data_IF_299789858471
#
_entry.id   IF_299789858471
#
_cell.length_a   1.000
_cell.length_b   1.000
_cell.length_c   1.000
_cell.angle_alpha   90.00
_cell.angle_beta   90.00
_cell.angle_gamma   90.00
#
_symmetry.space_group_name_H-M   'P 1'
#
loop_
_entity.id
_entity.type
_entity.pdbx_description
1 polymer ?
#
# COMPACT_ATOMS: atom_id res chain seq x y z
N UNK A 1 8.30 12.67 6.64
CA UNK A 1 8.12 13.33 6.16
C UNK A 1 8.40 13.94 4.54
N UNK A 2 8.23 14.46 3.84
CA UNK A 2 8.91 14.68 2.48
C UNK A 2 8.31 16.63 1.86
N UNK A 3 9.22 16.88 0.94
CA UNK A 3 8.48 17.82 0.30
C UNK A 3 8.24 17.55 -0.71
N UNK A 4 6.85 18.02 -1.22
CA UNK A 4 6.34 18.01 -2.61
C UNK A 4 5.71 19.39 -3.25
N UNK A 5 6.65 19.48 -4.55
CA UNK A 5 5.96 21.19 -4.85
C UNK A 5 6.35 22.34 -3.95
N UNK A 6 7.37 22.17 -3.84
CA UNK A 6 7.39 23.39 -2.51
C UNK A 6 6.81 23.48 -1.38
N UNK A 7 6.20 22.52 -0.78
CA UNK A 7 5.27 22.31 0.53
C UNK A 7 6.24 21.08 1.31
N UNK A 8 5.75 20.91 2.57
CA UNK A 8 5.93 20.04 3.62
C UNK A 8 4.80 19.24 3.82
N UNK A 9 5.20 18.05 3.34
CA UNK A 9 4.11 16.90 3.58
C UNK A 9 4.26 16.47 4.90
N UNK A 10 3.50 16.13 5.86
CA UNK A 10 3.59 15.50 6.90
C UNK A 10 2.40 14.34 7.29
N UNK A 11 2.96 13.32 7.68
CA UNK A 11 1.89 12.47 7.72
C UNK A 11 2.32 11.44 8.46
N UNK A 12 1.56 10.41 9.34
CA UNK A 12 1.33 9.54 10.28
C UNK A 12 0.74 8.54 10.24
N UNK A 13 1.25 7.31 9.76
CA UNK A 13 0.42 6.32 9.87
C UNK A 13 0.38 5.30 11.21
N UNK A 14 -0.90 4.65 11.27
CA UNK A 14 -1.59 3.71 12.27
C UNK A 14 -2.38 3.28 12.50
N UNK A 15 -2.00 1.91 13.55
CA UNK A 15 -2.50 0.43 12.73
C UNK A 15 -3.88 0.73 13.48
N UNK A 16 -4.21 1.57 14.05
CA UNK A 16 -5.71 1.51 14.97
C UNK A 16 -6.44 2.81 14.33
N UNK A 17 -6.92 3.20 13.43
CA UNK A 17 -7.52 4.95 12.87
C UNK A 17 -7.87 5.48 14.14
N UNK A 18 -8.82 5.22 14.91
CA UNK A 18 -9.46 6.10 16.32
C UNK A 18 -7.70 7.00 17.01
N UNK A 19 -6.75 6.19 16.84
CA UNK A 19 -6.00 7.37 17.72
C UNK A 19 -5.18 7.86 16.51
N UNK A 20 -5.91 8.37 15.25
CA UNK A 20 -4.42 8.89 14.46
C UNK A 20 -4.51 10.24 14.82
N UNK A 21 -5.49 10.97 15.32
CA UNK A 21 -5.75 12.29 15.49
C UNK A 21 -4.69 12.67 16.68
N UNK A 22 -4.56 11.86 18.07
CA UNK A 22 -3.64 11.28 18.71
C UNK A 22 -1.97 11.72 18.02
N UNK A 23 -2.06 11.10 18.02
CA UNK A 23 0.03 10.45 17.33
C UNK A 23 0.07 11.68 16.40
N UNK A 24 -0.78 12.16 15.24
CA UNK A 24 -0.55 13.29 14.53
C UNK A 24 -0.17 14.64 15.19
N UNK A 25 -1.40 14.85 16.36
CA UNK A 25 -0.62 16.03 17.31
C UNK A 25 0.87 16.12 18.34
N UNK A 26 0.79 14.45 18.59
CA UNK A 26 2.25 14.56 19.01
C UNK A 26 3.17 14.55 18.35
N UNK A 27 3.30 13.96 17.01
CA UNK A 27 4.07 14.53 15.76
C UNK A 27 4.16 15.91 15.75
N UNK A 28 2.95 16.52 15.26
CA UNK A 28 3.82 18.15 14.99
C UNK A 28 4.00 18.72 16.01
N UNK A 29 4.09 18.41 17.54
CA UNK A 29 4.67 18.67 18.94
C UNK A 29 5.93 18.32 18.89
N UNK A 30 5.74 16.91 18.54
CA UNK A 30 7.20 16.71 18.58
C UNK A 30 8.31 17.64 17.45
N UNK A 31 7.69 17.87 15.95
CA UNK A 31 8.58 18.71 15.08
C UNK A 31 8.72 19.93 15.65
N UNK A 32 7.97 20.46 16.38
CA UNK A 32 8.07 21.77 16.86
C UNK A 32 8.96 22.12 17.58
N UNK A 33 8.95 20.81 18.67
CA UNK A 33 10.09 21.18 19.57
C UNK A 33 11.21 21.15 19.72
N UNK A 34 11.68 19.94 18.37
CA UNK A 34 12.80 19.27 18.31
C UNK A 34 13.45 19.84 17.00
N UNK A 35 12.85 20.22 15.95
CA UNK A 35 13.33 20.69 14.87
C UNK A 35 12.80 22.37 14.26
N UNK A 36 12.05 22.84 15.37
CA UNK A 36 11.82 24.34 15.11
C UNK A 36 10.59 24.44 13.73
N UNK A 37 9.97 23.09 13.66
CA UNK A 37 8.72 23.38 12.92
C UNK A 37 7.89 24.35 12.82
N UNK A 38 7.61 25.22 12.09
CA UNK A 38 6.72 26.73 11.99
C UNK A 38 5.87 26.37 10.86
N UNK A 39 4.31 25.57 11.57
CA UNK A 39 3.52 25.70 10.18
C UNK A 39 2.74 26.92 9.76
N UNK A 40 3.10 27.96 8.87
CA UNK A 40 2.11 28.99 8.57
C UNK A 40 1.17 28.96 8.42
N UNK A 41 0.77 27.92 7.14
CA UNK A 41 -0.58 27.69 6.32
C UNK A 41 -0.59 26.29 6.35
N UNK A 42 -1.97 25.24 6.64
CA UNK A 42 -2.51 24.14 6.34
C UNK A 42 -3.13 24.48 5.17
N UNK A 43 -2.81 23.62 3.94
CA UNK A 43 -3.02 24.01 2.43
C UNK A 43 -4.06 22.90 2.19
N UNK A 44 -3.80 21.31 2.62
CA UNK A 44 -4.71 20.32 3.04
C UNK A 44 -4.63 19.65 3.98
N UNK A 45 -5.63 18.79 4.49
CA UNK A 45 -5.21 17.26 5.14
C UNK A 45 -5.90 16.65 4.61
N UNK A 46 -5.68 15.01 4.73
CA UNK A 46 -6.29 13.92 4.39
C UNK A 46 -6.22 12.93 4.99
N UNK A 47 -6.90 11.96 5.02
CA UNK A 47 -7.37 10.61 5.74
C UNK A 47 -7.32 9.44 5.17
N UNK A 48 -6.28 8.65 5.14
CA UNK A 48 -6.67 7.58 4.45
C UNK A 48 -6.71 6.30 4.82
N UNK A 49 -7.34 5.24 5.01
CA UNK A 49 -7.74 3.76 4.99
C UNK A 49 -7.10 3.12 4.05
N UNK A 50 -5.81 2.69 4.61
CA UNK A 50 -4.74 1.32 3.59
C UNK A 50 -5.82 0.22 3.76
N UNK A 51 -6.11 -0.55 2.84
CA UNK A 51 -6.35 -2.00 3.20
C UNK A 51 -4.72 -2.57 4.01
N UNK A 52 -5.94 -3.30 5.06
CA UNK A 52 -4.68 -3.97 5.77
C UNK A 52 -4.23 -5.63 5.27
N UNK A 53 -3.17 -5.40 4.13
CA UNK A 53 -3.19 -6.47 3.48
C UNK A 53 -2.42 -7.43 4.03
N UNK A 54 -3.01 -8.85 4.98
CA UNK A 54 -2.40 -9.93 5.67
C UNK A 54 -0.69 -10.04 5.34
N UNK A 55 -0.05 -10.52 5.86
CA UNK A 55 1.48 -11.21 5.80
C UNK A 55 1.54 -12.35 4.45
N UNK A 56 -0.14 -12.93 4.54
CA UNK A 56 -0.09 -13.69 2.70
C UNK A 56 -0.47 -12.86 2.25
N UNK A 57 0.25 -12.66 1.15
CA UNK A 57 -0.61 -11.86 0.27
C UNK A 57 -1.41 -12.00 -0.67
N UNK A 58 -2.49 -12.60 -0.22
CA UNK A 58 -3.72 -12.87 -0.70
C UNK A 58 -4.07 -11.56 -1.73
N UNK A 59 -3.88 -12.03 -2.89
CA UNK A 59 -4.49 -11.17 -4.05
C UNK A 59 -5.63 -11.73 -4.77
N UNK A 60 -6.51 -10.94 -4.67
CA UNK A 60 -8.12 -11.11 -5.56
C UNK A 60 -8.19 -10.52 -6.65
N UNK A 61 -7.97 -11.55 -7.74
CA UNK A 61 -8.56 -11.49 -9.17
C UNK A 61 -9.28 -10.74 -9.43
N UNK A 62 -10.37 -10.50 -8.71
CA UNK A 62 -12.31 -10.67 -9.21
C UNK A 62 -13.05 -11.66 -9.20
N UNK A 63 -14.54 -11.72 -9.69
CA UNK A 63 -15.12 -12.22 -9.73
C UNK A 63 -15.71 -11.61 -10.83
N UNK A 64 -16.45 -12.99 -11.88
CA UNK A 64 -17.24 -13.18 -12.93
C UNK A 64 -16.59 -12.38 -13.90
N UNK A 65 -16.83 -11.53 -14.69
CA UNK A 65 -16.54 -10.63 -15.80
C UNK A 65 -16.03 -9.31 -14.98
N UNK A 66 -15.59 -9.28 -13.51
CA UNK A 66 -14.95 -7.88 -12.96
C UNK A 66 -13.68 -8.58 -12.57
N UNK A 67 -12.54 -7.89 -13.08
CA UNK A 67 -11.31 -8.09 -13.02
C UNK A 67 -10.44 -7.09 -12.47
N UNK A 68 -9.78 -7.52 -10.66
CA UNK A 68 -9.21 -6.58 -10.23
C UNK A 68 -7.42 -6.20 -10.52
N UNK A 69 -6.94 -5.36 -10.41
CA UNK A 69 -5.55 -4.91 -10.32
C UNK A 69 -5.28 -3.84 -9.75
N UNK A 70 -4.25 -3.96 -9.75
CA UNK A 70 -3.33 -2.79 -8.38
C UNK A 70 -3.62 -3.20 -7.41
N UNK A 71 -3.75 -1.60 -6.08
CA UNK A 71 -4.14 -1.88 -4.67
C UNK A 71 -5.58 -2.82 -4.33
N UNK A 72 -6.49 -2.13 -5.12
CA UNK A 72 -7.79 -3.27 -5.20
C UNK A 72 -7.70 -4.61 -5.06
N UNK A 73 -6.97 -5.38 -5.71
CA UNK A 73 -6.50 -6.64 -6.18
C UNK A 73 -5.35 -7.34 -4.88
N UNK A 74 -5.04 -6.03 -4.16
CA UNK A 74 -3.77 -6.52 -3.05
C UNK A 74 -2.49 -6.44 -3.53
N UNK A 75 -2.31 -5.53 -5.07
CA UNK A 75 -1.24 -5.51 -5.30
C UNK A 75 -0.28 -4.20 -4.72
N UNK A 76 -0.28 -4.47 -3.26
CA UNK A 76 0.57 -3.26 -2.58
C UNK A 76 1.65 -3.97 -1.94
N UNK A 77 3.19 -2.94 -1.46
CA UNK A 77 4.12 -3.42 -0.92
C UNK A 77 3.99 -2.61 0.37
N UNK A 78 4.40 -3.00 1.18
CA UNK A 78 4.27 -3.43 2.95
C UNK A 78 5.01 -1.46 3.45
N UNK A 79 5.53 -1.14 2.14
CA UNK A 79 6.03 0.86 2.41
C UNK A 79 4.88 1.68 1.33
N UNK A 80 3.45 1.14 1.40
CA UNK A 80 2.47 2.02 0.72
C UNK A 80 2.58 2.10 -1.01
N UNK A 81 3.57 1.59 -0.97
CA UNK A 81 4.24 1.96 -2.79
C UNK A 81 3.43 0.75 -3.49
N UNK A 82 2.41 0.98 -4.40
CA UNK A 82 1.75 0.62 -5.36
C UNK A 82 1.51 0.81 -6.69
N UNK A 83 2.04 1.89 -7.20
CA UNK A 83 2.24 2.59 -8.56
C UNK A 83 2.69 1.77 -9.89
N UNK A 84 4.23 0.94 -9.30
CA UNK A 84 4.61 -0.09 -9.77
C UNK A 84 3.77 -1.14 -10.09
N UNK A 85 3.48 -2.02 -8.81
CA UNK A 85 2.98 -2.88 -8.75
C UNK A 85 1.59 -2.69 -9.88
N UNK A 86 0.56 -2.03 -9.18
CA UNK A 86 -0.67 -1.51 -10.20
C UNK A 86 -1.11 -1.92 -11.37
N UNK A 87 0.34 -1.02 -12.01
CA UNK A 87 0.71 -0.87 -13.78
C UNK A 87 1.22 -2.25 -14.08
N UNK A 88 1.99 -2.90 -13.40
CA UNK A 88 1.96 -4.44 -14.13
C UNK A 88 0.66 -5.37 -13.96
N UNK A 89 0.28 -5.38 -12.82
CA UNK A 89 -0.91 -6.48 -13.00
C UNK A 89 -1.58 -5.88 -13.14
N UNK A 90 -2.00 -4.35 -13.93
CA UNK A 90 -3.14 -3.71 -15.01
C UNK A 90 -2.54 -4.22 -16.39
N UNK A 91 -1.21 -4.11 -16.61
CA UNK A 91 -1.04 -4.82 -18.29
C UNK A 91 -0.45 -6.52 -18.10
N UNK A 92 -0.58 -7.17 -17.31
CA UNK A 92 -0.85 -8.64 -17.12
C UNK A 92 -2.27 -8.60 -16.98
N UNK A 93 -3.46 -8.00 -16.51
CA UNK A 93 -4.60 -8.56 -16.98
C UNK A 93 -5.21 -7.98 -17.94
N UNK A 94 -4.96 -6.83 -18.80
CA UNK A 94 -5.25 -6.45 -19.94
C UNK A 94 -4.68 -7.53 -21.15
N UNK A 95 -3.57 -8.12 -21.03
CA UNK A 95 -3.03 -9.03 -22.27
C UNK A 95 -3.87 -10.33 -22.33
N UNK A 96 -4.04 -10.85 -20.77
CA UNK A 96 -5.02 -12.07 -20.47
C UNK A 96 -6.43 -11.77 -21.31
N UNK A 97 -6.82 -10.66 -21.21
CA UNK A 97 -8.29 -9.99 -21.96
C UNK A 97 -8.09 -10.38 -23.12
N UNK A 98 -7.39 -9.68 -23.59
CA UNK A 98 -6.58 -9.62 -24.87
C UNK A 98 -6.72 -11.02 -25.71
N UNK A 99 -5.89 -11.68 -25.21
CA UNK A 99 -5.48 -12.88 -25.87
C UNK A 99 -6.80 -13.84 -25.57
N UNK A 100 -7.46 -14.05 -24.99
CA UNK A 100 -8.30 -14.81 -24.07
C UNK A 100 -9.99 -14.17 -24.06
N UNK A 101 -10.42 -12.77 -24.85
CA UNK A 101 -11.63 -12.68 -24.86
C UNK A 101 -12.78 -13.48 -24.51
N UNK A 102 -12.91 -14.85 -25.16
CA UNK A 102 -14.28 -15.46 -25.03
C UNK A 102 -13.78 -16.29 -23.68
N UNK A 103 -13.03 -16.55 -23.13
CA UNK A 103 -12.33 -17.68 -22.37
C UNK A 103 -11.99 -17.24 -21.23
N UNK A 104 -13.16 -16.58 -20.07
CA UNK A 104 -12.81 -16.48 -18.69
C UNK A 104 -11.91 -17.27 -18.24
N UNK A 105 -12.15 -18.62 -18.16
CA UNK A 105 -11.13 -19.39 -17.14
C UNK A 105 -9.63 -19.31 -17.47
N UNK A 106 -9.18 -19.04 -18.96
CA UNK A 106 -8.28 -18.81 -19.59
C UNK A 106 -7.46 -17.29 -19.52
N UNK A 107 -8.49 -16.53 -19.45
CA UNK A 107 -8.15 -14.97 -18.75
C UNK A 107 -7.29 -15.22 -17.14
N UNK A 108 -8.27 -15.93 -16.62
CA UNK A 108 -7.49 -16.16 -15.00
C UNK A 108 -6.58 -16.74 -14.65
N UNK A 109 -6.41 -17.82 -15.30
CA UNK A 109 -5.22 -18.57 -15.58
C UNK A 109 -4.09 -18.04 -15.78
N UNK A 110 -3.92 -17.27 -17.07
CA UNK A 110 -3.09 -16.41 -17.78
C UNK A 110 -2.83 -15.29 -16.77
N UNK A 111 -3.33 -14.23 -16.29
CA UNK A 111 -3.70 -13.11 -15.09
C UNK A 111 -3.14 -13.60 -13.93
N UNK A 112 -2.99 -15.03 -13.28
CA UNK A 112 -2.38 -15.65 -12.40
C UNK A 112 -1.22 -16.10 -12.26
N UNK A 113 -0.46 -16.17 -13.75
CA UNK A 113 0.68 -17.41 -13.77
C UNK A 113 1.43 -15.88 -14.13
N UNK A 114 1.38 -14.76 -14.61
CA UNK A 114 1.79 -13.53 -15.26
C UNK A 114 2.41 -13.23 -14.31
N UNK A 115 1.10 -13.03 -13.28
CA UNK A 115 1.76 -12.20 -11.83
C UNK A 115 2.11 -12.98 -11.02
N UNK A 116 2.59 -14.04 -11.35
CA UNK A 116 3.67 -14.93 -10.19
C UNK A 116 5.03 -14.64 -9.44
N UNK A 117 5.58 -13.44 -10.38
CA UNK A 117 7.11 -13.26 -9.82
C UNK A 117 6.47 -12.14 -8.70
N UNK A 118 5.50 -10.97 -9.18
CA UNK A 118 5.35 -9.81 -8.49
C UNK A 118 4.78 -10.21 -7.42
N UNK A 119 4.14 -11.49 -7.12
CA UNK A 119 3.42 -12.03 -6.18
C UNK A 119 4.62 -12.32 -5.16
N UNK A 120 5.09 -13.19 -5.71
CA UNK A 120 6.16 -13.58 -5.15
C UNK A 120 7.13 -12.58 -4.05
N UNK A 121 7.67 -11.68 -4.75
CA UNK A 121 8.11 -10.21 -4.62
C UNK A 121 7.47 -9.89 -3.42
N UNK A 122 6.49 -9.67 -3.73
CA UNK A 122 5.46 -9.23 -2.64
C UNK A 122 5.33 -9.21 -0.74
N UNK A 123 5.10 -11.13 -1.43
CA UNK A 123 5.46 -12.15 -0.20
C UNK A 123 6.36 -11.95 0.45
N UNK A 124 7.62 -12.41 0.01
CA UNK A 124 9.02 -11.25 0.54
C UNK A 124 8.74 -10.52 1.31
N UNK A 125 9.06 -8.92 0.86
CA UNK A 125 8.89 -7.82 1.30
C UNK A 125 7.65 -7.66 2.63
N UNK A 126 6.54 -9.01 2.96
CA UNK A 126 5.59 -8.60 3.71
C UNK A 126 6.32 -9.44 4.59
N UNK A 127 7.14 -10.38 4.35
CA UNK A 127 7.43 -11.37 5.51
C UNK A 127 8.19 -10.77 5.88
N UNK A 128 9.39 -10.24 5.44
CA UNK A 128 10.54 -9.05 6.29
C UNK A 128 10.14 -8.09 7.08
N UNK A 129 8.87 -7.32 6.74
CA UNK A 129 8.20 -6.44 7.16
C UNK A 129 7.85 -7.34 8.79
N UNK A 130 6.70 -8.30 8.54
CA UNK A 130 6.10 -8.82 9.33
C UNK A 130 7.35 -9.40 10.70
N UNK A 131 8.40 -9.92 10.34
CA UNK A 131 9.11 -10.20 11.32
C UNK A 131 10.18 -9.06 11.84
N UNK A 132 10.19 -7.79 11.38
CA UNK A 132 10.35 -6.71 12.35
C UNK A 132 9.43 -6.01 12.94
N UNK A 133 7.55 -6.24 12.92
CA UNK A 133 7.16 -5.53 14.03
C UNK A 133 7.47 -6.39 14.68
N UNK A 134 7.23 -7.68 14.53
CA UNK A 134 7.40 -8.36 16.67
C UNK A 134 8.76 -7.84 16.53
N UNK A 135 9.47 -7.64 16.32
CA UNK A 135 11.25 -6.84 17.20
C UNK A 135 10.87 -5.43 17.71
N UNK A 136 10.27 -4.68 17.11
CA UNK A 136 9.72 -3.52 16.86
C UNK A 136 8.69 -3.27 18.16
N UNK A 137 7.88 -4.78 18.51
CA UNK A 137 6.63 -4.23 19.57
C UNK A 137 7.65 -4.98 21.14
N UNK A 138 9.04 -5.66 20.42
CA UNK A 138 9.55 -5.99 21.69
C UNK A 138 10.50 -4.70 22.49
N UNK A 139 10.43 -3.77 21.51
CA UNK A 139 11.23 -2.57 22.01
C UNK A 139 10.16 -1.70 22.90
N UNK A 140 10.57 -1.82 24.01
CA UNK A 140 9.59 -0.79 25.44
C UNK A 140 10.62 0.66 24.41
N UNK A 141 9.98 1.24 24.27
CA UNK A 141 9.73 2.93 24.23
C UNK A 141 9.80 3.91 25.41
#
# INVERSE_FOLDING_TARGET
FNVKDGQLVLGVSVKNPSNIEMYYERFIAYMQRQHDLIIQKQIKSEKWLMPHIRPKCNIDFGIGKILFAGEIAGFLNPMGEGISAGMESGYHVANAVANHFDDLDMVYSDYKNDTLQLRTYMERQWSFVAGMADTFSEMKL
#
